data_IF_336685666269
#
_entry.id   IF_336685666269
#
_cell.length_a   1.000
_cell.length_b   1.000
_cell.length_c   1.000
_cell.angle_alpha   90.00
_cell.angle_beta   90.00
_cell.angle_gamma   90.00
#
_symmetry.space_group_name_H-M   'P 1'
#
loop_
_entity.id
_entity.type
_entity.pdbx_description
1 polymer ?
#
# COMPACT_ATOMS: atom_id res chain seq x y z
N UNK A 1 -5.52 -31.16 -23.69
CA UNK A 1 -4.48 -30.57 -23.06
C UNK A 1 -3.95 -29.88 -23.54
N UNK A 2 -3.05 -28.72 -23.28
CA UNK A 2 -2.10 -27.69 -23.34
C UNK A 2 -0.67 -28.13 -22.85
N UNK A 3 -0.57 -28.75 -21.54
CA UNK A 3 0.17 -29.54 -20.87
C UNK A 3 1.45 -30.37 -21.99
N UNK A 4 2.48 -30.20 -22.20
CA UNK A 4 3.81 -31.31 -22.84
C UNK A 4 4.83 -31.30 -22.27
N UNK A 5 5.42 -32.13 -21.78
CA UNK A 5 6.31 -32.53 -20.71
C UNK A 5 7.64 -32.12 -21.91
N UNK A 6 8.74 -31.63 -21.09
CA UNK A 6 9.82 -31.48 -21.80
C UNK A 6 10.73 -32.51 -20.73
N UNK A 7 11.73 -33.59 -21.30
CA UNK A 7 12.38 -34.58 -21.10
C UNK A 7 14.32 -34.03 -20.83
N UNK A 8 14.75 -34.72 -19.67
CA UNK A 8 16.39 -34.73 -19.72
C UNK A 8 16.82 -35.18 -21.17
N UNK A 9 17.83 -35.51 -21.08
CA UNK A 9 18.13 -36.07 -22.66
C UNK A 9 18.57 -37.34 -22.55
N UNK A 10 18.16 -38.18 -21.24
CA UNK A 10 17.72 -39.50 -21.03
C UNK A 10 16.48 -40.01 -21.16
N UNK A 11 15.75 -39.23 -21.46
CA UNK A 11 14.45 -39.17 -21.76
C UNK A 11 12.91 -39.94 -20.87
N UNK A 12 14.04 -39.94 -19.51
CA UNK A 12 13.63 -40.67 -18.43
C UNK A 12 12.76 -39.92 -17.63
N UNK A 13 13.13 -38.44 -17.27
CA UNK A 13 12.49 -37.83 -16.67
C UNK A 13 12.45 -36.70 -17.17
N UNK A 14 11.47 -35.76 -16.43
CA UNK A 14 10.39 -34.49 -16.67
C UNK A 14 11.03 -33.59 -15.99
N UNK A 15 11.76 -32.62 -16.62
CA UNK A 15 12.33 -31.08 -15.68
C UNK A 15 11.09 -29.96 -16.07
N UNK A 16 10.04 -29.81 -17.00
CA UNK A 16 9.57 -28.83 -16.70
C UNK A 16 8.08 -29.18 -17.82
N UNK A 17 7.25 -28.33 -17.97
CA UNK A 17 5.99 -28.53 -18.84
C UNK A 17 6.00 -27.40 -19.85
N UNK A 18 5.74 -27.47 -21.14
CA UNK A 18 4.97 -26.36 -21.49
C UNK A 18 3.90 -26.19 -22.07
N UNK A 19 3.01 -25.07 -22.30
CA UNK A 19 2.23 -24.72 -22.75
C UNK A 19 2.11 -25.04 -24.26
N UNK A 20 1.09 -25.86 -25.44
CA UNK A 20 1.25 -26.25 -26.39
C UNK A 20 0.69 -24.94 -27.44
N UNK A 21 0.03 -24.33 -27.13
CA UNK A 21 -0.60 -23.01 -27.60
C UNK A 21 0.39 -21.87 -27.58
N UNK A 22 1.19 -21.71 -26.43
CA UNK A 22 1.82 -20.25 -26.43
C UNK A 22 3.42 -20.64 -26.35
N UNK A 23 3.84 -22.12 -26.03
CA UNK A 23 4.88 -22.43 -25.75
C UNK A 23 5.72 -21.84 -24.83
N UNK A 24 5.41 -21.43 -23.89
CA UNK A 24 5.57 -20.80 -22.35
C UNK A 24 6.03 -22.12 -21.76
N UNK A 25 7.09 -22.01 -20.92
CA UNK A 25 8.33 -23.03 -19.99
C UNK A 25 7.57 -23.10 -18.71
N UNK A 26 6.83 -23.80 -17.64
CA UNK A 26 6.01 -23.89 -16.17
C UNK A 26 6.94 -24.91 -15.58
N UNK A 27 6.91 -25.10 -14.41
CA UNK A 27 7.93 -25.95 -13.50
C UNK A 27 6.53 -27.00 -13.23
N UNK A 28 5.38 -27.08 -13.59
CA UNK A 28 4.53 -28.06 -13.10
C UNK A 28 3.82 -28.02 -14.92
N UNK A 29 2.91 -29.49 -14.56
CA UNK A 29 1.89 -29.54 -15.37
C UNK A 29 0.91 -28.92 -15.42
N UNK A 30 0.13 -28.47 -14.56
CA UNK A 30 -1.10 -27.65 -13.71
C UNK A 30 -0.71 -26.65 -14.36
N UNK A 31 0.11 -25.52 -14.48
CA UNK A 31 0.61 -24.23 -14.85
C UNK A 31 0.72 -24.36 -16.36
N UNK A 32 1.51 -25.56 -16.55
CA UNK A 32 1.46 -25.40 -18.33
C UNK A 32 0.07 -25.89 -18.96
N UNK A 33 -0.90 -26.58 -18.15
CA UNK A 33 -2.23 -26.92 -18.40
C UNK A 33 -3.44 -25.75 -18.48
N UNK A 34 -3.15 -25.02 -17.45
CA UNK A 34 -3.96 -23.51 -17.19
C UNK A 34 -3.23 -22.40 -18.15
N UNK A 35 -2.13 -22.05 -18.24
CA UNK A 35 -1.94 -21.04 -19.11
C UNK A 35 -2.25 -20.26 -20.40
N UNK A 36 -3.29 -21.57 -21.04
CA UNK A 36 -3.57 -20.46 -22.03
C UNK A 36 -5.58 -21.02 -22.25
N UNK A 37 -5.89 -21.74 -20.64
CA UNK A 37 -7.28 -21.70 -20.54
C UNK A 37 -8.06 -20.47 -20.11
N UNK A 38 -9.39 -20.04 -20.41
CA UNK A 38 -10.16 -18.49 -20.37
C UNK A 38 -9.59 -19.37 -18.51
N UNK A 39 -9.94 -17.75 -18.19
CA UNK A 39 -9.99 -17.76 -16.46
C UNK A 39 -11.36 -16.84 -16.49
N UNK A 40 -12.00 -17.41 -15.63
CA UNK A 40 -12.88 -16.77 -14.96
C UNK A 40 -13.04 -16.61 -13.23
N UNK A 41 -13.80 -15.55 -13.06
CA UNK A 41 -14.02 -15.04 -11.95
C UNK A 41 -14.90 -15.46 -11.25
N UNK A 42 -14.45 -15.86 -9.89
CA UNK A 42 -15.66 -16.66 -8.92
C UNK A 42 -17.38 -16.39 -9.84
N UNK A 43 -17.61 -15.03 -9.66
CA UNK A 43 -18.68 -14.64 -10.74
C UNK A 43 -19.02 -14.86 -12.10
N UNK A 44 -18.12 -15.77 -12.64
CA UNK A 44 -18.58 -16.27 -13.67
C UNK A 44 -18.07 -15.38 -14.77
N UNK A 45 -17.43 -14.33 -14.66
CA UNK A 45 -16.76 -13.22 -15.73
C UNK A 45 -15.16 -13.44 -16.39
N UNK A 46 -15.27 -13.86 -17.52
CA UNK A 46 -13.62 -14.01 -17.28
C UNK A 46 -13.08 -12.62 -17.25
N UNK A 47 -12.03 -13.29 -17.18
CA UNK A 47 -10.33 -12.90 -16.16
C UNK A 47 -9.44 -13.04 -17.94
N UNK A 48 -9.63 -10.79 -18.31
CA UNK A 48 -8.15 -11.18 -19.36
C UNK A 48 -6.85 -10.62 -19.40
N UNK A 49 -6.74 -10.26 -18.52
CA UNK A 49 -5.52 -10.00 -17.88
C UNK A 49 -4.97 -11.37 -16.90
N UNK A 50 -3.74 -11.80 -17.26
CA UNK A 50 -2.94 -13.03 -17.20
C UNK A 50 -2.62 -12.84 -15.68
N UNK A 51 -2.71 -11.50 -15.06
CA UNK A 51 -1.81 -11.08 -13.73
C UNK A 51 -3.08 -10.84 -12.52
N UNK A 52 -4.24 -11.08 -12.94
CA UNK A 52 -5.65 -10.67 -12.32
C UNK A 52 -6.39 -11.96 -11.84
N UNK A 53 -6.48 -11.98 -10.43
CA UNK A 53 -7.18 -12.98 -9.71
C UNK A 53 -8.98 -13.46 -9.77
N UNK A 54 -9.14 -12.11 -9.93
CA UNK A 54 -10.80 -11.60 -10.18
C UNK A 54 -10.76 -10.79 -11.27
N UNK A 55 -12.52 -10.78 -11.58
CA UNK A 55 -12.51 -9.33 -12.33
C UNK A 55 -12.43 -7.89 -11.46
N UNK A 56 -12.88 -7.00 -12.27
CA UNK A 56 -12.58 -5.31 -11.72
C UNK A 56 -13.93 -4.93 -10.77
N UNK A 57 -14.93 -5.85 -11.44
CA UNK A 57 -16.22 -5.28 -10.16
C UNK A 57 -15.91 -6.25 -8.70
N UNK A 58 -16.00 -7.40 -9.41
CA UNK A 58 -15.20 -8.14 -7.58
C UNK A 58 -14.27 -7.66 -7.02
N UNK A 59 -13.31 -7.29 -7.33
CA UNK A 59 -12.03 -6.33 -6.67
C UNK A 59 -12.69 -5.21 -6.10
N UNK A 60 -13.30 -4.31 -6.70
CA UNK A 60 -14.15 -3.07 -6.01
C UNK A 60 -14.63 -3.60 -5.00
N UNK A 61 -15.56 -4.36 -5.31
CA UNK A 61 -16.47 -5.25 -4.39
C UNK A 61 -15.66 -5.19 -3.13
N UNK A 62 -14.93 -6.37 -3.21
CA UNK A 62 -14.39 -6.49 -2.12
C UNK A 62 -13.26 -5.10 -1.53
N UNK A 63 -12.62 -4.92 -2.01
CA UNK A 63 -12.05 -3.10 -1.75
C UNK A 63 -13.04 -2.02 -1.31
N UNK A 64 -14.51 -1.99 -0.98
CA UNK A 64 -15.30 -1.33 -1.28
C UNK A 64 -15.73 -2.07 0.93
N UNK A 65 -16.02 -3.20 0.62
CA UNK A 65 -16.20 -4.01 1.68
C UNK A 65 -15.12 -4.16 2.81
N UNK A 66 -13.65 -4.19 2.23
CA UNK A 66 -12.31 -4.04 3.34
C UNK A 66 -13.33 -2.58 3.69
N UNK A 67 -12.53 -1.39 2.98
CA UNK A 67 -12.76 0.00 3.41
C UNK A 67 -13.71 0.03 4.78
N UNK A 68 -15.20 0.09 4.05
CA UNK A 68 -15.97 -0.31 5.02
C UNK A 68 -15.73 -1.07 6.48
N UNK A 69 -15.04 -2.50 6.68
CA UNK A 69 -14.90 -2.91 7.38
C UNK A 69 -13.65 -2.29 8.95
N UNK A 70 -12.89 -1.56 7.68
CA UNK A 70 -12.05 -0.79 8.55
C UNK A 70 -12.75 0.43 9.44
N UNK A 71 -13.43 1.24 8.28
CA UNK A 71 -13.76 2.66 8.57
C UNK A 71 -14.98 2.33 10.36
N UNK A 72 -15.46 1.09 10.21
CA UNK A 72 -16.28 0.45 11.48
C UNK A 72 -15.76 0.38 12.22
N UNK A 73 -14.45 0.25 12.72
CA UNK A 73 -13.94 0.52 13.30
C UNK A 73 -12.80 1.23 14.09
N UNK A 74 -12.92 1.97 13.42
CA UNK A 74 -12.13 3.53 13.90
C UNK A 74 -12.95 4.09 14.66
N UNK A 75 -12.60 4.85 15.49
CA UNK A 75 -12.68 6.03 16.53
C UNK A 75 -13.33 6.85 15.93
N UNK A 76 -14.60 7.77 16.05
CA UNK A 76 -14.84 9.01 15.70
C UNK A 76 -14.25 10.26 16.42
N UNK A 77 -13.87 10.94 15.72
CA UNK A 77 -13.30 12.31 16.85
C UNK A 77 -14.46 13.61 16.10
N UNK A 78 -14.46 14.69 16.60
CA UNK A 78 -14.98 15.73 16.87
C UNK A 78 -14.52 17.35 15.85
N UNK A 79 -13.39 16.61 16.07
CA UNK A 79 -12.52 18.03 14.89
C UNK A 79 -11.09 17.43 14.67
N UNK A 80 -10.59 18.08 13.84
CA UNK A 80 -8.84 17.51 13.38
C UNK A 80 -8.00 18.04 14.57
N UNK A 81 -6.81 16.61 15.24
CA UNK A 81 -6.28 16.71 15.92
C UNK A 81 -5.03 17.73 15.76
N UNK A 82 -5.11 17.40 13.74
CA UNK A 82 -3.24 18.49 13.37
C UNK A 82 -3.99 19.30 12.72
N UNK A 83 -5.23 19.56 12.57
CA UNK A 83 -5.67 20.90 11.57
C UNK A 83 -5.76 20.77 10.06
N UNK A 84 -5.67 19.18 9.99
CA UNK A 84 -6.26 19.10 8.29
C UNK A 84 -6.56 17.75 8.70
N UNK A 85 -7.20 17.49 7.11
CA UNK A 85 -8.19 16.06 7.16
C UNK A 85 -7.43 15.85 5.86
N UNK A 86 -8.13 14.16 5.78
CA UNK A 86 -8.14 13.92 4.35
C UNK A 86 -9.03 12.59 3.65
N UNK A 87 -9.33 13.33 2.36
CA UNK A 87 -10.24 12.41 1.66
C UNK A 87 -9.75 12.00 0.22
N UNK A 88 -10.36 10.57 0.20
CA UNK A 88 -9.76 10.14 -1.01
C UNK A 88 -10.62 10.51 -2.25
N UNK A 89 -12.02 11.15 -1.91
CA UNK A 89 -12.83 11.94 -3.21
C UNK A 89 -12.17 13.09 -3.59
N UNK A 90 -11.04 14.15 -2.85
CA UNK A 90 -10.61 14.59 -3.82
C UNK A 90 -8.89 14.74 -4.37
N UNK A 91 -8.40 15.12 -5.66
CA UNK A 91 -6.94 15.02 -5.99
C UNK A 91 -6.42 16.15 -5.45
N UNK A 92 -6.89 17.27 -5.03
CA UNK A 92 -6.60 18.77 -3.89
C UNK A 92 -6.10 18.60 -2.96
N UNK A 93 -3.94 18.92 -3.32
CA UNK A 93 -3.50 18.62 -2.11
C UNK A 93 -2.86 17.11 -2.09
N UNK A 94 -3.19 16.60 -3.03
CA UNK A 94 -2.85 15.23 -2.85
C UNK A 94 -4.27 14.27 -1.62
N UNK A 95 -5.35 15.11 -1.64
CA UNK A 95 -6.10 14.73 -0.16
C UNK A 95 -6.49 15.36 0.77
N UNK A 96 -5.36 16.04 1.12
CA UNK A 96 -4.97 16.48 2.10
C UNK A 96 -5.65 18.09 2.73
N UNK A 97 -6.38 18.70 3.54
CA UNK A 97 -7.34 19.93 3.45
C UNK A 97 -7.67 20.49 4.85
N UNK A 98 -7.70 21.90 4.83
CA UNK A 98 -8.34 21.83 6.29
C UNK A 98 -10.18 21.89 5.90
N UNK A 99 -10.80 21.41 7.16
CA UNK A 99 -11.68 21.23 7.19
C UNK A 99 -12.65 22.86 6.99
N UNK A 100 -12.58 23.72 7.25
CA UNK A 100 -12.92 25.07 6.55
C UNK A 100 -13.17 25.30 5.09
N UNK A 101 -12.15 24.48 4.89
CA UNK A 101 -11.90 25.33 3.13
C UNK A 101 -12.89 23.98 1.93
N UNK A 102 -13.38 22.93 3.25
CA UNK A 102 -14.17 22.39 2.30
C UNK A 102 -15.62 22.49 1.05
N UNK A 103 -15.60 23.51 1.67
CA UNK A 103 -16.62 23.86 0.27
C UNK A 103 -15.98 24.99 -0.39
N UNK A 104 -14.24 25.15 -0.78
CA UNK A 104 -13.14 25.70 -2.16
C UNK A 104 -13.07 24.17 -2.60
N UNK A 105 -12.74 22.74 -1.59
CA UNK A 105 -12.30 22.01 -1.98
C UNK A 105 -13.07 20.82 -3.29
N UNK A 106 -14.85 21.27 -2.61
CA UNK A 106 -16.31 20.05 -3.20
C UNK A 106 -16.59 21.08 -3.61
N UNK A 107 -17.66 20.52 -5.14
CA UNK A 107 -18.77 20.97 -5.41
C UNK A 107 -20.04 20.27 -4.52
N UNK A 108 -20.82 21.24 -4.35
CA UNK A 108 -22.26 20.67 -3.77
C UNK A 108 -22.67 18.93 -4.29
N UNK A 109 -22.82 17.66 -3.70
CA UNK A 109 -22.79 16.79 -3.77
C UNK A 109 -22.06 16.33 -4.23
N UNK A 110 -20.87 16.64 -4.00
CA UNK A 110 -19.82 15.79 -4.06
C UNK A 110 -18.44 16.30 -2.92
N UNK A 111 -19.28 16.31 -1.96
CA UNK A 111 -18.68 16.92 -0.81
C UNK A 111 -18.55 15.40 -0.17
N UNK A 112 -17.93 15.00 0.67
CA UNK A 112 -17.74 13.18 1.48
C UNK A 112 -18.36 13.07 2.69
N UNK A 113 -19.26 12.45 2.91
CA UNK A 113 -19.91 12.40 4.06
C UNK A 113 -18.78 12.13 5.40
N UNK A 114 -17.72 11.71 5.43
CA UNK A 114 -16.62 11.52 6.34
C UNK A 114 -14.90 11.98 5.65
N UNK A 115 -14.32 12.01 6.81
CA UNK A 115 -12.96 12.22 6.61
C UNK A 115 -12.39 11.68 7.12
N UNK A 116 -11.13 11.77 7.01
CA UNK A 116 -9.82 11.34 7.73
C UNK A 116 -9.43 12.02 8.51
N UNK A 117 -9.08 12.23 9.86
CA UNK A 117 -8.45 13.13 10.74
C UNK A 117 -6.54 12.65 10.10
N UNK A 118 -6.09 13.67 10.42
CA UNK A 118 -4.50 13.43 10.45
C UNK A 118 -3.51 13.78 11.90
N UNK A 119 -1.98 12.94 11.25
CA UNK A 119 -1.65 12.85 12.25
C UNK A 119 -0.46 13.99 11.57
N UNK A 120 0.26 15.01 12.37
CA UNK A 120 1.40 15.20 12.17
C UNK A 120 2.83 14.52 12.69
N UNK A 121 3.61 13.67 11.39
CA UNK A 121 4.67 13.29 11.45
C UNK A 121 5.83 14.03 10.87
N UNK A 122 6.60 14.34 12.12
CA UNK A 122 7.56 14.93 12.59
C UNK A 122 8.86 14.53 11.83
N UNK A 123 10.08 14.84 10.95
CA UNK A 123 11.21 13.81 10.96
C UNK A 123 11.68 13.71 11.68
N UNK A 124 12.08 12.85 12.17
CA UNK A 124 13.32 12.11 12.81
C UNK A 124 14.63 12.59 12.91
N UNK A 125 14.87 12.88 11.61
CA UNK A 125 16.56 13.30 11.63
C UNK A 125 17.10 12.26 11.51
N UNK A 126 18.47 12.60 11.18
CA UNK A 126 19.63 11.67 11.12
C UNK A 126 20.00 10.94 12.45
N UNK A 127 20.38 9.81 11.97
CA UNK A 127 20.89 8.96 12.71
C UNK A 127 22.63 8.25 12.23
N UNK A 128 23.67 8.75 13.00
CA UNK A 128 24.65 8.47 12.59
C UNK A 128 25.14 7.01 12.75
N UNK A 129 24.47 6.07 13.14
CA UNK A 129 24.93 4.92 13.22
C UNK A 129 24.21 3.96 12.06
N UNK A 130 22.80 4.47 11.84
CA UNK A 130 22.35 4.55 10.93
C UNK A 130 23.10 4.25 9.51
N UNK A 131 23.51 5.84 9.44
CA UNK A 131 24.54 6.52 8.05
C UNK A 131 25.46 5.30 8.45
N UNK A 132 26.19 5.71 8.97
CA UNK A 132 27.45 4.33 9.01
C UNK A 132 26.99 2.84 8.80
N UNK A 133 26.40 2.55 9.59
CA UNK A 133 26.05 0.86 9.75
C UNK A 133 25.75 0.77 7.85
N UNK A 134 24.70 1.32 7.34
CA UNK A 134 24.02 1.26 5.59
C UNK A 134 25.04 1.60 4.88
N UNK A 135 26.61 2.24 5.32
CA UNK A 135 27.56 2.20 4.16
C UNK A 135 28.69 1.16 4.34
N UNK A 136 28.63 0.25 5.30
CA UNK A 136 29.24 -0.86 6.28
C UNK A 136 28.50 -2.22 5.43
N UNK A 137 27.51 -1.95 5.50
CA UNK A 137 26.97 -3.25 5.20
C UNK A 137 27.35 -4.36 4.13
N UNK A 138 27.67 -3.34 2.92
CA UNK A 138 27.84 -4.32 1.54
C UNK A 138 29.26 -4.59 1.74
N UNK A 139 30.19 -3.96 2.17
CA UNK A 139 32.17 -3.93 2.10
C UNK A 139 32.79 -4.72 2.63
N UNK A 140 32.25 -4.49 3.94
CA UNK A 140 32.67 -4.89 5.29
C UNK A 140 32.28 -5.97 6.03
N UNK A 141 33.29 -5.72 7.64
CA UNK A 141 33.20 -7.51 8.24
C UNK A 141 31.86 -7.12 9.15
N UNK A 142 31.24 -8.16 9.68
CA UNK A 142 30.66 -7.91 10.78
C UNK A 142 31.11 -6.68 11.97
N UNK A 143 30.12 -6.22 12.80
CA UNK A 143 30.57 -4.84 13.48
C UNK A 143 32.16 -3.51 13.01
N UNK A 144 31.30 -3.69 11.88
CA UNK A 144 32.81 -2.98 11.43
C UNK A 144 32.99 -1.36 11.86
N UNK A 145 31.53 -1.05 12.13
CA UNK A 145 30.81 0.26 12.98
C UNK A 145 31.56 0.63 14.19
N UNK A 146 32.20 -0.32 14.68
CA UNK A 146 32.69 -0.17 16.24
C UNK A 146 34.29 0.12 16.50
N UNK A 147 34.96 0.12 14.90
CA UNK A 147 36.40 0.74 14.67
C UNK A 147 36.21 2.07 14.07
N UNK A 148 35.00 2.27 13.93
CA UNK A 148 34.90 3.94 13.15
C UNK A 148 34.87 4.55 14.41
N UNK A 149 36.18 5.58 14.22
CA UNK A 149 36.83 6.62 15.28
C UNK A 149 36.10 7.89 14.87
N UNK A 150 35.41 8.15 16.25
CA UNK A 150 34.35 9.57 17.08
C UNK A 150 33.22 9.34 16.13
N UNK A 151 32.75 8.48 16.29
CA UNK A 151 31.05 8.31 15.67
C UNK A 151 30.31 8.81 16.80
N UNK A 152 30.63 9.13 17.72
CA UNK A 152 29.63 9.49 19.07
C UNK A 152 29.77 11.29 19.15
N UNK A 153 31.10 11.91 18.56
CA UNK A 153 30.75 13.61 18.32
C UNK A 153 30.17 13.75 17.02
N UNK A 154 30.04 12.89 16.13
CA UNK A 154 29.19 12.90 14.98
C UNK A 154 27.76 12.50 15.53
N UNK A 155 27.33 11.63 16.30
CA UNK A 155 25.69 11.61 16.96
C UNK A 155 25.66 12.89 17.43
N UNK A 156 26.42 13.18 18.53
CA UNK A 156 26.51 14.74 19.23
C UNK A 156 25.83 15.99 18.22
N UNK A 157 26.49 15.64 17.27
CA UNK A 157 26.73 16.96 15.99
C UNK A 157 25.55 16.56 15.05
N UNK A 158 24.81 15.77 14.91
CA UNK A 158 23.61 15.11 13.89
C UNK A 158 22.38 15.46 15.15
N UNK A 159 22.44 15.38 16.37
CA UNK A 159 21.11 15.74 17.29
C UNK A 159 21.25 17.23 18.04
N UNK A 160 21.92 17.81 17.23
CA UNK A 160 22.05 19.17 18.19
C UNK A 160 21.85 20.02 16.87
N UNK A 161 22.28 19.25 15.02
CA UNK A 161 21.81 20.04 14.28
C UNK A 161 20.17 19.50 13.64
N UNK A 162 19.65 18.16 14.04
CA UNK A 162 17.92 17.46 13.81
C UNK A 162 17.40 18.99 15.09
N UNK A 163 17.93 18.74 15.97
CA UNK A 163 16.85 19.74 17.03
C UNK A 163 16.93 21.28 15.92
N UNK A 164 17.22 21.86 15.43
CA UNK A 164 17.07 22.89 14.60
C UNK A 164 15.94 22.55 13.15
N UNK A 165 15.57 21.45 13.15
CA UNK A 165 14.68 21.00 11.68
C UNK A 165 13.69 21.12 11.72
N UNK A 166 12.58 21.79 11.19
CA UNK A 166 11.14 21.78 11.48
C UNK A 166 10.56 21.19 10.61
N UNK A 167 10.87 20.41 10.20
CA UNK A 167 10.00 19.43 8.76
C UNK A 167 9.25 18.65 9.43
N UNK A 168 7.55 18.65 8.81
CA UNK A 168 7.04 18.06 8.81
C UNK A 168 5.91 17.50 7.75
N UNK A 169 5.04 16.44 8.16
CA UNK A 169 4.02 16.25 6.63
C UNK A 169 3.04 15.45 8.04
N UNK A 170 1.86 15.61 7.10
CA UNK A 170 0.72 14.55 7.65
C UNK A 170 0.75 13.26 6.78
N UNK A 171 0.02 13.01 7.64
CA UNK A 171 -0.29 11.39 7.50
C UNK A 171 -1.80 10.86 8.14
N UNK A 172 -2.20 10.41 6.93
CA UNK A 172 -3.94 9.70 7.68
C UNK A 172 -3.53 8.83 8.85
N UNK A 173 -4.48 8.94 9.82
CA UNK A 173 -4.92 9.09 11.51
C UNK A 173 -5.48 7.72 11.09
N UNK A 174 -5.70 6.66 11.94
CA UNK A 174 -6.85 5.41 12.10
C UNK A 174 -8.11 5.83 13.10
N UNK A 175 -8.21 7.33 12.66
CA UNK A 175 -9.57 7.56 12.96
C UNK A 175 -10.46 9.06 12.15
N UNK A 176 -11.98 8.95 12.22
CA UNK A 176 -12.63 9.77 10.84
C UNK A 176 -13.31 10.63 11.58
N UNK A 177 -13.63 11.72 11.27
CA UNK A 177 -14.75 12.95 11.24
C UNK A 177 -15.97 12.76 10.70
N UNK A 178 -16.87 12.61 11.26
CA UNK A 178 -18.29 12.11 10.77
C UNK A 178 -18.95 13.56 10.25
N UNK A 179 -18.96 14.12 9.04
CA UNK A 179 -19.47 14.84 8.11
C UNK A 179 -21.15 15.21 7.92
N UNK A 180 -21.64 13.67 7.93
CA UNK A 180 -22.89 13.66 7.91
C UNK A 180 -23.13 12.28 8.19
N UNK A 181 -24.29 12.06 9.29
CA UNK A 181 -24.52 11.08 9.80
C UNK A 181 -25.17 10.35 9.42
N UNK A 182 -25.81 11.04 8.73
CA UNK A 182 -27.53 10.15 7.95
C UNK A 182 -26.63 9.41 6.68
N UNK A 183 -25.81 9.82 5.88
CA UNK A 183 -24.84 9.67 5.03
C UNK A 183 -24.24 8.40 5.54
N UNK A 184 -23.43 9.05 6.35
CA UNK A 184 -22.26 7.75 6.66
C UNK A 184 -22.88 6.65 7.50
N UNK A 185 -24.23 6.51 8.14
CA UNK A 185 -25.05 5.26 8.95
C UNK A 185 -25.41 4.73 7.50
N UNK A 186 -25.80 5.32 6.66
CA UNK A 186 -26.18 4.40 5.53
C UNK A 186 -25.60 3.53 4.65
N UNK A 187 -24.53 4.39 4.42
CA UNK A 187 -23.13 3.87 4.07
C UNK A 187 -22.31 2.70 4.46
N UNK A 188 -22.37 2.32 6.00
CA UNK A 188 -22.06 1.83 6.58
C UNK A 188 -23.10 0.17 6.72
N UNK A 189 -24.32 0.92 6.63
CA UNK A 189 -25.28 -0.57 6.53
C UNK A 189 -25.36 -1.28 5.13
N UNK A 190 -25.32 -0.73 4.39
CA UNK A 190 -25.31 -1.28 2.59
C UNK A 190 -24.17 -2.56 2.62
N UNK A 191 -24.99 -3.05 2.23
CA UNK A 191 -24.53 -4.83 1.72
C UNK A 191 -23.43 -4.77 1.01
#
# INVERSE_FOLDING_TARGET
MNAKPLFTEDREHVVAYFCSKCRIVKSTEADAEQCCRDRHCDCGAKIEDRYKSSCDKCQREKFRAEKKSRISKMPIVESPTSGMVYSDNTSYNEGFFKLDDIDSVFEEGEKPFFVYDCNIKKWSGLNASDIVEADLESDWYEDASDDVVDLDELEKFLSEWNKKQTLFCYECAERVIVLDKERFTAWLSES
#
